data_IF_828578314824
#
_entry.id   IF_828578314824
#
_cell.length_a   1.000
_cell.length_b   1.000
_cell.length_c   1.000
_cell.angle_alpha   90.00
_cell.angle_beta   90.00
_cell.angle_gamma   90.00
#
_symmetry.space_group_name_H-M   'P 1'
#
loop_
_entity.id
_entity.type
_entity.pdbx_description
1 polymer ?
#
# COMPACT_ATOMS: atom_id res chain seq x y z
N UNK A 1 27.40 -2.02 -28.68
CA UNK A 1 26.04 -2.09 -29.15
C UNK A 1 25.51 -3.45 -28.26
N UNK A 2 24.98 -2.84 -26.48
CA UNK A 2 24.51 -3.74 -25.75
C UNK A 2 22.85 -3.92 -26.03
N UNK A 3 22.54 -4.77 -26.51
CA UNK A 3 21.18 -4.63 -26.62
C UNK A 3 20.61 -5.43 -24.92
N UNK A 4 20.05 -4.60 -24.39
CA UNK A 4 19.84 -5.13 -23.33
C UNK A 4 18.37 -5.50 -23.31
N UNK A 5 17.95 -6.49 -23.23
CA UNK A 5 17.05 -7.13 -23.44
C UNK A 5 16.40 -7.52 -22.13
N UNK A 6 15.31 -6.53 -22.11
CA UNK A 6 14.59 -6.99 -20.28
C UNK A 6 14.44 -8.32 -20.32
N UNK A 7 15.26 -8.68 -19.23
CA UNK A 7 14.24 -10.41 -18.56
C UNK A 7 13.04 -10.34 -18.39
N UNK A 8 12.39 -11.61 -19.21
CA UNK A 8 11.26 -11.72 -19.43
C UNK A 8 10.72 -11.80 -17.89
N UNK A 9 9.68 -10.24 -17.53
CA UNK A 9 8.83 -10.01 -16.16
C UNK A 9 8.17 -11.03 -15.87
N UNK A 10 7.25 -11.00 -15.24
CA UNK A 10 6.40 -11.93 -14.23
C UNK A 10 5.06 -10.86 -14.58
N UNK A 11 4.47 -12.12 -15.45
CA UNK A 11 3.12 -11.01 -15.69
C UNK A 11 2.21 -10.89 -14.14
N UNK A 12 1.82 -9.67 -13.91
CA UNK A 12 1.46 -8.97 -12.82
C UNK A 12 0.08 -8.39 -12.96
N UNK A 13 -1.45 -8.71 -12.53
CA UNK A 13 -2.14 -7.95 -12.48
C UNK A 13 -2.29 -6.53 -12.57
N UNK A 14 -1.24 -5.71 -11.49
CA UNK A 14 -1.30 -4.39 -11.65
C UNK A 14 0.02 -3.67 -10.47
N UNK A 15 0.87 -2.98 -11.33
CA UNK A 15 1.64 -2.68 -10.74
C UNK A 15 2.43 -1.54 -9.25
N UNK A 16 0.71 -0.90 -9.28
CA UNK A 16 0.80 0.36 -8.12
C UNK A 16 -0.11 -0.04 -7.00
N UNK A 17 0.06 -0.07 -6.22
CA UNK A 17 -0.74 -0.18 -4.47
C UNK A 17 -0.28 1.38 -4.25
N UNK A 18 -1.59 1.58 -3.93
CA UNK A 18 -2.53 2.88 -3.71
C UNK A 18 -3.08 2.81 -2.15
N UNK A 19 -2.56 3.77 -1.39
CA UNK A 19 -2.80 3.60 0.11
C UNK A 19 -4.47 4.35 0.08
N UNK A 20 -5.40 4.00 0.53
CA UNK A 20 -6.85 4.72 0.56
C UNK A 20 -6.49 5.27 1.87
N UNK A 21 -5.85 6.60 1.76
CA UNK A 21 -6.07 7.64 3.21
C UNK A 21 -7.28 8.40 3.51
N UNK A 22 -8.16 8.34 2.18
CA UNK A 22 -9.23 8.85 2.34
C UNK A 22 -10.35 8.87 1.29
N UNK A 23 -11.53 9.12 1.59
CA UNK A 23 -12.42 8.73 0.40
C UNK A 23 -12.05 9.75 -1.15
N UNK A 24 -11.16 10.69 -0.76
CA UNK A 24 -10.53 11.03 -1.71
C UNK A 24 -9.38 10.58 -2.46
N UNK A 25 -8.48 10.15 -1.45
CA UNK A 25 -7.67 9.05 -2.03
C UNK A 25 -8.04 8.01 -3.21
N UNK A 26 -9.13 7.37 -2.58
CA UNK A 26 -9.73 6.25 -3.52
C UNK A 26 -10.37 6.32 -4.60
N UNK A 27 -11.08 7.38 -4.73
CA UNK A 27 -11.86 8.47 -5.49
C UNK A 27 -10.68 8.58 -6.77
N UNK A 28 -9.46 9.26 -6.70
CA UNK A 28 -8.49 9.83 -7.18
C UNK A 28 -7.72 8.69 -7.86
N UNK A 29 -7.63 7.98 -6.57
CA UNK A 29 -6.64 6.25 -7.26
C UNK A 29 -7.71 5.67 -8.87
N UNK A 30 -9.10 5.31 -8.63
CA UNK A 30 -9.99 5.17 -9.60
C UNK A 30 -10.09 6.41 -10.82
N UNK A 31 -10.14 7.75 -10.76
CA UNK A 31 -9.61 8.89 -11.29
C UNK A 31 -9.01 8.68 -12.36
N UNK A 32 -7.42 8.15 -11.90
CA UNK A 32 -6.21 7.98 -12.36
C UNK A 32 -6.43 6.38 -12.87
N UNK A 33 -6.38 5.44 -12.69
CA UNK A 33 -7.37 4.23 -13.54
C UNK A 33 -7.73 4.50 -14.59
N UNK A 34 -8.90 5.02 -14.61
CA UNK A 34 -9.85 5.61 -15.96
C UNK A 34 -8.63 6.11 -16.90
N UNK A 35 -8.51 7.13 -16.67
CA UNK A 35 -7.57 8.47 -16.89
C UNK A 35 -6.62 7.54 -18.03
N UNK A 36 -5.67 6.48 -17.04
CA UNK A 36 -4.51 6.00 -17.77
C UNK A 36 -5.20 4.57 -18.71
N UNK A 37 -6.29 4.37 -18.47
CA UNK A 37 -6.97 2.93 -19.16
C UNK A 37 -5.78 1.50 -17.98
N UNK A 38 -5.44 1.65 -17.00
CA UNK A 38 -4.51 0.55 -16.37
C UNK A 38 -5.42 0.24 -15.36
N UNK A 39 -4.62 -0.52 -14.58
CA UNK A 39 -5.35 -1.48 -13.21
C UNK A 39 -4.13 -1.12 -12.14
N UNK A 40 -5.23 -0.67 -10.90
CA UNK A 40 -4.35 -0.33 -9.79
C UNK A 40 -4.54 -0.57 -8.86
N UNK A 41 -4.14 -0.67 -7.71
CA UNK A 41 -4.40 -1.73 -6.49
C UNK A 41 -4.79 -0.79 -5.39
N UNK A 42 -5.80 -0.97 -4.80
CA UNK A 42 -6.30 -0.35 -3.35
C UNK A 42 -5.68 -0.98 -2.24
N UNK A 43 -4.64 -0.68 -1.01
CA UNK A 43 -3.85 -1.58 -0.15
C UNK A 43 -4.26 -1.02 1.02
N UNK A 44 -5.75 -1.19 1.47
CA UNK A 44 -6.24 -0.57 3.22
C UNK A 44 -5.08 -2.09 3.95
N UNK A 45 -4.20 -1.05 5.32
CA UNK A 45 -3.89 -2.01 6.13
C UNK A 45 -5.22 -2.10 6.78
N UNK A 46 -4.88 -3.27 8.17
CA UNK A 46 -6.05 -3.37 9.11
C UNK A 46 -6.49 -2.03 9.87
N UNK A 47 -5.43 -1.20 9.51
CA UNK A 47 -5.73 -0.11 10.21
C UNK A 47 -6.51 0.93 9.49
N UNK A 48 -6.70 1.02 8.32
CA UNK A 48 -7.33 2.02 7.45
C UNK A 48 -8.81 1.97 7.32
N UNK A 49 -8.94 0.30 7.26
CA UNK A 49 -10.16 -0.54 7.08
C UNK A 49 -10.46 -1.67 7.47
N UNK A 50 -11.00 -2.47 8.24
CA UNK A 50 -10.88 -3.50 9.03
C UNK A 50 -12.92 -4.48 9.03
N UNK A 51 -12.61 -5.49 9.40
CA UNK A 51 -14.16 -6.11 9.56
C UNK A 51 -14.99 -4.93 10.49
N UNK A 52 -16.51 -4.88 10.34
CA UNK A 52 -16.94 -4.47 11.34
C UNK A 52 -17.19 -4.54 12.65
N UNK A 53 -16.80 -6.33 12.66
CA UNK A 53 -16.77 -6.91 14.23
C UNK A 53 -15.41 -7.07 14.87
N UNK A 54 -14.30 -5.83 14.20
CA UNK A 54 -12.99 -5.80 14.84
C UNK A 54 -12.80 -4.03 14.85
N UNK A 55 -13.68 -3.38 15.11
CA UNK A 55 -13.80 -1.90 15.04
C UNK A 55 -13.96 -1.18 13.86
N UNK A 56 -13.78 -1.63 12.65
CA UNK A 56 -13.42 -1.12 11.35
C UNK A 56 -12.07 -0.01 11.44
N UNK A 57 -11.58 0.63 10.44
CA UNK A 57 -10.68 1.26 10.52
C UNK A 57 -10.55 3.02 10.34
N UNK A 58 -9.91 3.47 10.46
CA UNK A 58 -9.69 4.92 10.66
C UNK A 58 -10.23 6.07 9.33
N UNK A 59 -10.29 5.28 8.43
CA UNK A 59 -10.21 5.73 6.76
C UNK A 59 -12.29 5.88 6.81
N UNK A 60 -12.73 6.89 6.61
CA UNK A 60 -14.18 7.43 6.51
C UNK A 60 -14.91 6.67 7.67
N UNK A 61 -14.38 5.81 8.44
CA UNK A 61 -15.50 4.81 9.16
C UNK A 61 -15.66 3.69 8.33
N UNK A 62 -15.12 3.41 7.30
CA UNK A 62 -15.35 2.60 6.30
C UNK A 62 -15.04 0.89 7.05
N UNK A 63 -16.16 -0.01 6.85
CA UNK A 63 -15.78 -1.32 7.65
C UNK A 63 -15.19 -2.44 5.92
N UNK A 64 -14.59 -3.53 5.93
CA UNK A 64 -14.55 -3.80 5.00
C UNK A 64 -15.24 -4.18 3.62
N UNK A 65 -16.81 -4.29 4.26
CA UNK A 65 -17.73 -4.64 3.26
C UNK A 65 -18.04 -3.28 2.85
N UNK A 66 -18.21 -2.31 3.63
CA UNK A 66 -18.88 -1.21 3.01
C UNK A 66 -17.85 -0.35 2.13
N UNK A 67 -16.56 -0.45 2.40
CA UNK A 67 -15.45 0.09 1.57
C UNK A 67 -15.29 -0.49 -0.12
N UNK A 68 -15.09 -1.66 0.48
CA UNK A 68 -15.52 -2.60 -0.65
C UNK A 68 -16.91 -2.19 -1.95
N UNK A 69 -18.36 -2.11 -1.56
CA UNK A 69 -19.06 -1.92 -1.56
C UNK A 69 -19.06 -0.27 -2.35
N UNK A 70 -18.12 0.47 -1.78
CA UNK A 70 -18.36 2.31 -2.05
C UNK A 70 -17.31 1.75 -3.53
N UNK A 71 -15.97 0.93 -3.90
CA UNK A 71 -14.84 0.95 -4.60
C UNK A 71 -16.06 0.34 -5.73
N UNK A 72 -16.23 -0.77 -5.87
CA UNK A 72 -17.10 -1.43 -6.89
C UNK A 72 -18.23 -0.21 -7.07
N UNK A 73 -18.68 0.84 -6.92
CA UNK A 73 -20.48 1.67 -7.05
C UNK A 73 -19.14 2.41 -8.21
N UNK A 74 -18.14 2.52 -7.58
CA UNK A 74 -17.38 3.63 -8.44
C UNK A 74 -16.48 3.52 -10.04
N UNK A 75 -16.34 2.20 -9.59
CA UNK A 75 -15.78 1.03 -10.61
C UNK A 75 -16.11 0.33 -11.23
N UNK A 76 -16.68 0.34 -12.27
CA UNK A 76 -17.61 -0.55 -13.32
C UNK A 76 -16.96 -1.63 -13.90
N UNK A 77 -16.19 -0.79 -14.47
CA UNK A 77 -15.36 -1.50 -15.14
C UNK A 77 -13.96 -2.39 -14.45
N UNK A 78 -13.73 -2.20 -13.28
CA UNK A 78 -13.09 -3.00 -12.41
C UNK A 78 -11.30 -2.97 -12.77
N UNK A 79 -11.30 -1.67 -13.41
CA UNK A 79 -9.68 -1.16 -12.70
C UNK A 79 -9.04 -1.01 -11.70
N UNK A 80 -9.97 -1.18 -10.48
CA UNK A 80 -9.37 -1.53 -9.20
C UNK A 80 -9.32 -2.82 -8.69
N UNK A 81 -8.00 -3.11 -8.38
CA UNK A 81 -8.02 -4.32 -7.72
C UNK A 81 -7.77 -3.81 -5.69
N UNK A 82 -8.80 -5.19 -5.14
CA UNK A 82 -9.39 -4.39 -3.93
C UNK A 82 -7.93 -5.48 -3.37
N UNK A 83 -7.17 -4.80 -2.21
CA UNK A 83 -6.19 -5.69 -1.47
C UNK A 83 -5.91 -5.36 0.07
N UNK A 84 -6.02 -6.45 0.50
CA UNK A 84 -5.07 -6.32 1.97
C UNK A 84 -3.73 -6.50 2.13
N UNK A 85 -3.19 -5.12 2.46
CA UNK A 85 -1.83 -4.74 3.27
C UNK A 85 -1.72 -5.09 4.68
N UNK A 86 -0.59 -5.90 4.78
CA UNK A 86 -0.21 -6.38 6.31
C UNK A 86 -1.20 -7.06 7.39
N UNK A 87 -2.09 -7.84 6.13
CA UNK A 87 -2.99 -8.55 6.55
C UNK A 87 -2.75 -9.52 8.56
N UNK A 88 -1.36 -9.60 8.76
CA UNK A 88 -1.15 -10.94 9.61
C UNK A 88 -1.94 -10.20 11.07
N UNK A 89 -1.48 -10.99 12.39
CA UNK A 89 -1.65 -10.99 13.52
C UNK A 89 -0.99 -9.56 14.45
N UNK A 90 -1.16 -9.17 14.73
CA UNK A 90 -0.95 -7.63 15.74
C UNK A 90 -1.24 -6.40 14.83
N UNK A 91 -1.27 -7.03 13.40
CA UNK A 91 -1.28 -5.64 12.36
C UNK A 91 -2.44 -4.52 12.90
N UNK A 92 -4.00 -5.23 13.23
CA UNK A 92 -4.52 -4.84 14.05
C UNK A 92 -4.25 -3.83 15.76
N UNK A 93 -4.28 -2.57 15.50
CA UNK A 93 -4.35 -1.78 17.04
C UNK A 93 -4.58 -2.33 17.87
N UNK A 94 -5.98 -2.61 17.84
CA UNK A 94 -6.57 -3.56 19.09
C UNK A 94 -6.03 -4.96 19.73
N UNK A 95 -5.49 -5.38 18.67
CA UNK A 95 -4.65 -6.92 19.26
C UNK A 95 -3.68 -6.38 20.20
N UNK A 96 -2.86 -5.19 19.87
CA UNK A 96 -2.11 -4.78 20.63
C UNK A 96 -2.24 -4.28 21.52
N UNK A 97 -3.64 -3.73 21.56
CA UNK A 97 -3.92 -2.41 22.61
C UNK A 97 -4.62 -3.01 24.13
N UNK A 98 -5.30 -4.90 23.83
CA UNK A 98 -5.77 -5.41 23.97
C UNK A 98 -4.77 -6.80 24.48
N UNK A 99 -3.53 -6.73 24.28
CA UNK A 99 -2.25 -7.80 24.43
C UNK A 99 -2.87 -9.36 24.16
N UNK A 100 -3.71 -9.71 23.12
CA UNK A 100 -4.24 -10.74 22.59
C UNK A 100 -2.81 -11.57 22.92
N UNK A 101 -3.12 -13.08 23.12
CA UNK A 101 -2.52 -14.03 22.88
C UNK A 101 -2.08 -14.37 21.46
N UNK A 102 -0.96 -15.05 20.85
CA UNK A 102 -0.75 -15.11 19.53
C UNK A 102 -1.80 -15.92 18.80
N UNK A 103 -2.36 -17.42 19.28
CA UNK A 103 -3.61 -17.55 18.80
C UNK A 103 -4.80 -16.95 18.58
N UNK A 104 -4.88 -15.62 19.69
CA UNK A 104 -5.81 -14.80 19.53
C UNK A 104 -5.68 -13.71 18.46
N UNK A 105 -4.64 -13.60 18.10
CA UNK A 105 -4.19 -12.25 17.44
C UNK A 105 -3.98 -13.43 15.45
N UNK A 106 -4.13 -14.51 15.70
CA UNK A 106 -4.12 -15.14 14.66
C UNK A 106 -5.29 -15.52 13.81
N UNK A 107 -6.44 -15.82 14.91
CA UNK A 107 -7.52 -16.08 14.59
C UNK A 107 -8.66 -14.78 14.19
N UNK A 108 -7.82 -13.73 14.68
CA UNK A 108 -8.26 -12.19 14.25
C UNK A 108 -8.00 -11.70 13.04
N UNK A 109 -6.67 -12.32 12.79
CA UNK A 109 -6.39 -12.17 11.15
C UNK A 109 -6.89 -13.01 10.52
N UNK A 110 -6.90 -14.10 10.43
CA UNK A 110 -7.71 -15.32 10.02
C UNK A 110 -9.47 -14.11 9.47
N UNK A 111 -10.18 -14.23 10.47
CA UNK A 111 -11.22 -13.59 10.23
C UNK A 111 -12.01 -12.10 9.51
N UNK A 112 -10.20 -11.55 8.99
CA UNK A 112 -10.04 -10.50 8.93
C UNK A 112 -10.19 -11.03 6.92
N UNK A 113 -9.64 -11.94 7.15
CA UNK A 113 -8.87 -12.74 5.55
C UNK A 113 -10.06 -13.09 5.13
N UNK A 114 -11.49 -13.54 5.87
CA UNK A 114 -12.55 -14.45 5.79
C UNK A 114 -13.38 -13.39 4.95
N UNK A 115 -13.28 -12.18 5.79
CA UNK A 115 -14.38 -11.00 5.14
C UNK A 115 -13.96 -10.33 4.18
N UNK A 116 -12.58 -10.17 4.29
CA UNK A 116 -12.11 -9.45 2.12
C UNK A 116 -12.45 -10.81 1.28
N UNK A 117 -12.06 -11.84 1.78
CA UNK A 117 -12.38 -12.85 0.76
C UNK A 117 -14.34 -12.81 0.53
N UNK A 118 -14.68 -12.20 1.40
CA UNK A 118 -16.33 -12.73 1.24
C UNK A 118 -16.47 -11.36 0.21
N UNK A 119 -15.67 -10.33 0.70
CA UNK A 119 -16.58 -8.70 0.08
C UNK A 119 -15.26 -8.74 -1.54
N UNK A 120 -14.57 -10.07 -1.91
CA UNK A 120 -13.80 -9.78 -3.01
C UNK A 120 -12.75 -8.73 -3.21
N UNK A 121 -11.77 -9.14 -1.72
CA UNK A 121 -10.80 -8.69 -2.41
C UNK A 121 -10.03 -9.79 -3.29
N UNK A 122 -8.82 -9.06 -4.10
CA UNK A 122 -8.51 -10.01 -5.34
C UNK A 122 -6.77 -10.49 -4.76
N UNK A 123 -6.22 -9.92 -3.76
CA UNK A 123 -5.20 -9.81 -3.50
C UNK A 123 -5.08 -9.89 -1.54
N UNK A 124 -4.21 -10.65 -1.03
CA UNK A 124 -4.29 -10.69 0.57
C UNK A 124 -2.73 -11.02 0.70
N UNK A 125 -2.12 -9.51 1.43
CA UNK A 125 -0.74 -10.06 1.50
C UNK A 125 -0.48 -10.36 3.14
N UNK A 126 -0.12 -11.77 3.28
CA UNK A 126 -0.18 -12.26 4.64
C UNK A 126 1.70 -12.38 5.04
N UNK A 127 1.35 -11.01 6.15
CA UNK A 127 2.45 -10.44 7.16
C UNK A 127 2.37 -10.89 8.25
N UNK A 128 3.15 -11.78 8.51
CA UNK A 128 3.18 -12.45 10.04
C UNK A 128 4.69 -12.03 11.12
N UNK A 129 5.67 -10.89 10.39
CA UNK A 129 6.51 -10.74 10.78
C UNK A 129 6.25 -10.03 11.96
N UNK A 130 4.86 -9.56 12.72
CA UNK A 130 4.78 -8.92 13.77
C UNK A 130 4.52 -9.75 14.60
N UNK A 131 5.07 -8.93 16.07
CA UNK A 131 4.41 -9.80 17.14
C UNK A 131 4.34 -8.93 17.94
N UNK A 132 3.78 -9.11 19.27
CA UNK A 132 3.07 -8.15 20.43
C UNK A 132 4.26 -7.38 21.29
N UNK A 133 5.32 -7.26 21.22
CA UNK A 133 6.31 -6.54 21.63
C UNK A 133 7.49 -6.43 20.51
N UNK A 134 7.40 -6.68 19.39
CA UNK A 134 8.34 -6.71 18.34
C UNK A 134 7.77 -7.31 17.03
N UNK A 135 8.91 -7.65 16.80
CA UNK A 135 9.54 -8.45 15.32
C UNK A 135 9.10 -10.08 15.67
N UNK A 136 8.47 -10.98 14.76
CA UNK A 136 8.50 -12.51 14.67
C UNK A 136 10.05 -13.06 14.65
N UNK A 137 10.42 -14.03 15.30
CA UNK A 137 11.67 -14.80 14.43
C UNK A 137 11.01 -15.55 13.55
N UNK A 138 12.10 -15.57 11.99
CA UNK A 138 11.55 -15.69 11.10
C UNK A 138 10.93 -17.27 10.91
N UNK A 139 11.64 -18.09 11.20
CA UNK A 139 11.14 -20.18 11.36
C UNK A 139 9.36 -19.29 12.10
N UNK A 140 9.42 -18.83 13.08
CA UNK A 140 7.69 -18.67 13.53
C UNK A 140 6.85 -17.70 12.72
N UNK A 141 7.21 -16.82 12.30
CA UNK A 141 6.74 -15.71 10.97
C UNK A 141 6.52 -16.89 9.74
N UNK A 142 7.44 -17.57 9.54
CA UNK A 142 7.19 -18.69 8.48
C UNK A 142 6.27 -19.53 8.76
N UNK A 143 5.98 -20.21 9.87
CA UNK A 143 4.95 -21.47 10.00
C UNK A 143 3.33 -20.83 10.47
N UNK A 144 3.15 -19.31 11.02
CA UNK A 144 2.33 -18.55 10.96
C UNK A 144 1.52 -18.29 9.98
N UNK A 145 2.01 -17.51 9.02
CA UNK A 145 2.37 -17.29 7.63
C UNK A 145 1.28 -18.50 6.65
N UNK A 146 2.16 -19.97 7.08
CA UNK A 146 1.74 -21.09 6.09
C UNK A 146 0.39 -21.50 6.61
N UNK A 147 0.40 -21.17 8.14
CA UNK A 147 -1.28 -21.50 8.35
C UNK A 147 -2.32 -20.44 8.20
N UNK A 148 -2.00 -19.34 8.44
CA UNK A 148 -3.47 -18.02 7.70
C UNK A 148 -3.07 -18.33 6.08
N UNK A 149 -2.16 -18.21 5.50
CA UNK A 149 -2.31 -18.54 4.04
C UNK A 149 -3.22 -19.74 3.78
N UNK A 150 -3.23 -21.09 4.35
CA UNK A 150 -4.03 -21.92 4.31
C UNK A 150 -5.39 -22.08 4.60
N UNK A 151 -5.64 -21.17 5.85
CA UNK A 151 -7.26 -20.90 5.88
C UNK A 151 -7.78 -19.86 4.87
N UNK A 152 -6.90 -19.08 4.38
CA UNK A 152 -7.68 -18.48 3.50
C UNK A 152 -7.92 -18.81 2.22
N UNK A 153 -6.54 -19.63 1.38
CA UNK A 153 -6.99 -20.94 0.51
C UNK A 153 -8.12 -21.55 0.94
N UNK A 154 -8.12 -21.96 1.67
CA UNK A 154 -9.26 -22.65 1.73
C UNK A 154 -10.66 -22.19 2.22
N UNK A 155 -10.78 -20.51 2.54
CA UNK A 155 -12.12 -20.17 2.48
C UNK A 155 -12.27 -19.49 1.41
N UNK A 156 -10.88 -19.33 0.17
CA UNK A 156 -11.32 -18.87 -1.24
C UNK A 156 -12.05 -19.84 -1.68
N UNK A 157 -11.23 -21.09 -1.33
CA UNK A 157 -11.87 -21.91 -2.10
C UNK A 157 -13.37 -22.66 -2.41
N UNK A 158 -13.72 -22.14 -0.67
CA UNK A 158 -15.35 -22.58 -0.33
C UNK A 158 -16.21 -21.68 -1.11
N UNK A 159 -15.95 -20.63 -0.97
CA UNK A 159 -16.57 -19.51 -1.38
C UNK A 159 -16.72 -19.52 -2.55
N UNK A 160 -16.21 -20.10 -3.60
CA UNK A 160 -16.21 -19.99 -5.01
C UNK A 160 -14.99 -19.01 -5.63
N UNK A 161 -13.95 -18.38 -4.80
CA UNK A 161 -13.67 -16.85 -5.02
C UNK A 161 -11.85 -17.11 -5.18
N UNK A 162 -11.27 -16.42 -6.24
CA UNK A 162 -10.12 -17.03 -6.89
C UNK A 162 -9.33 -15.23 -6.36
N UNK A 163 -8.32 -16.03 -5.34
CA UNK A 163 -7.53 -14.42 -4.76
C UNK A 163 -6.07 -14.65 -4.34
N UNK A 164 -5.30 -13.96 -4.58
CA UNK A 164 -4.13 -14.12 -5.10
C UNK A 164 -3.07 -13.86 -3.47
N UNK A 165 -1.78 -14.11 -3.63
CA UNK A 165 -1.23 -13.60 -2.27
C UNK A 165 0.32 -13.23 -2.63
N UNK A 166 0.35 -12.57 -1.32
CA UNK A 166 1.56 -11.72 -1.21
C UNK A 166 2.07 -11.89 -0.03
N UNK A 167 3.19 -12.28 0.48
CA UNK A 167 4.02 -12.66 1.72
C UNK A 167 5.05 -12.05 1.78
N UNK A 168 5.48 -11.62 2.99
CA UNK A 168 6.69 -10.52 3.72
C UNK A 168 6.81 -10.73 4.61
N UNK A 169 8.51 -10.70 5.01
CA UNK A 169 9.13 -11.25 6.32
C UNK A 169 10.02 -10.06 6.78
N UNK A 170 9.98 -8.48 6.28
CA UNK A 170 10.65 -7.57 6.71
C UNK A 170 11.07 -7.29 7.95
N UNK A 171 11.77 -6.45 8.22
CA UNK A 171 12.05 -5.41 9.24
C UNK A 171 11.99 -4.54 8.37
N UNK A 172 11.42 -3.16 9.12
CA UNK A 172 10.97 -1.72 7.83
C UNK A 172 12.44 -0.65 8.34
N UNK A 173 13.08 -1.66 7.94
CA UNK A 173 14.69 -1.07 7.91
C UNK A 173 14.62 0.13 6.58
N UNK A 174 16.02 0.49 6.18
CA UNK A 174 16.27 1.51 5.19
C UNK A 174 17.53 0.84 4.22
N UNK A 175 18.13 -0.27 4.05
CA UNK A 175 18.96 -0.80 3.60
C UNK A 175 17.82 -1.68 2.55
N UNK A 176 18.94 -2.62 1.80
CA UNK A 176 18.08 -3.64 0.95
C UNK A 176 18.43 -5.08 1.77
N UNK A 177 17.12 -5.92 1.43
CA UNK A 177 17.92 -7.39 2.05
C UNK A 177 19.31 -7.72 1.71
N UNK A 178 19.66 -8.60 2.33
CA UNK A 178 21.33 -9.08 1.78
C UNK A 178 20.41 -10.60 0.69
N UNK A 179 20.85 -10.58 -0.17
CA UNK A 179 20.89 -11.55 -1.39
C UNK A 179 20.34 -13.44 -0.86
N UNK A 180 21.28 -13.05 -0.15
CA UNK A 180 22.02 -14.59 0.15
C UNK A 180 20.82 -14.94 1.23
N UNK A 181 20.81 -14.06 2.22
CA UNK A 181 19.90 -14.22 3.44
C UNK A 181 18.21 -14.39 2.70
N UNK A 182 18.35 -13.41 2.11
CA UNK A 182 16.78 -13.18 1.20
C UNK A 182 16.30 -14.63 0.53
N UNK A 183 17.37 -15.69 -0.47
CA UNK A 183 17.32 -16.44 -0.97
C UNK A 183 16.92 -17.96 0.34
N UNK A 184 17.50 -18.01 1.52
CA UNK A 184 17.12 -18.71 2.38
C UNK A 184 15.82 -18.52 2.67
N UNK A 185 15.48 -17.50 2.78
CA UNK A 185 14.41 -16.63 3.80
C UNK A 185 13.29 -17.19 2.42
N UNK A 186 13.21 -17.02 1.02
CA UNK A 186 12.32 -17.56 0.18
C UNK A 186 11.97 -19.03 0.12
N UNK A 187 13.30 -19.40 -0.29
CA UNK A 187 13.67 -21.41 -0.32
C UNK A 187 12.75 -21.88 0.90
N UNK A 188 12.83 -21.48 2.22
CA UNK A 188 12.24 -22.22 3.46
C UNK A 188 10.64 -21.89 3.73
N UNK A 189 10.06 -20.39 2.83
CA UNK A 189 8.77 -20.36 3.01
C UNK A 189 8.29 -21.17 1.99
N UNK A 190 8.81 -20.81 0.80
CA UNK A 190 8.11 -21.62 -0.55
C UNK A 190 8.55 -23.14 0.17
N UNK A 191 9.09 -23.61 0.58
CA UNK A 191 8.96 -25.32 0.78
C UNK A 191 8.15 -25.10 1.58
N UNK A 192 7.92 -24.91 2.89
CA UNK A 192 6.64 -25.18 3.88
C UNK A 192 5.81 -24.81 3.17
N UNK A 193 4.74 -24.14 2.03
CA UNK A 193 4.11 -24.09 1.52
C UNK A 193 3.88 -25.40 0.45
N UNK A 194 4.88 -25.24 -0.53
CA UNK A 194 5.00 -26.84 -1.07
C UNK A 194 4.62 -28.09 -0.45
N UNK A 195 5.09 -28.05 0.57
CA UNK A 195 5.13 -28.74 1.57
C UNK A 195 3.78 -29.66 2.03
N UNK A 196 2.71 -28.25 2.15
CA UNK A 196 1.25 -28.56 2.23
C UNK A 196 0.33 -28.56 1.69
N UNK A 197 0.91 -28.41 -0.32
CA UNK A 197 0.36 -28.21 -1.56
C UNK A 197 -0.28 -27.27 -1.29
N UNK A 198 0.27 -25.79 -0.81
CA UNK A 198 -0.05 -24.86 -0.94
C UNK A 198 -0.16 -23.99 -2.53
N UNK A 199 -0.93 -23.20 -2.97
CA UNK A 199 -0.07 -22.78 -3.99
C UNK A 199 0.81 -21.31 -3.27
N UNK A 200 1.67 -21.14 -4.72
CA UNK A 200 2.91 -19.73 -4.74
C UNK A 200 2.11 -18.98 -4.66
N UNK A 201 2.57 -17.84 -3.51
CA UNK A 201 2.14 -16.38 -3.59
C UNK A 201 2.81 -16.30 -5.26
N UNK A 202 1.65 -15.10 -5.62
CA UNK A 202 1.88 -13.73 -6.76
C UNK A 202 2.99 -12.58 -6.31
N UNK A 203 3.05 -12.50 -5.38
CA UNK A 203 4.40 -11.14 -4.97
C UNK A 203 4.86 -12.04 -3.50
N UNK A 204 6.60 -11.84 -3.58
CA UNK A 204 6.95 -11.36 -2.19
C UNK A 204 7.61 -10.21 -1.69
N UNK A 205 7.40 -9.50 -0.85
CA UNK A 205 7.70 -8.34 -0.65
C UNK A 205 9.41 -8.21 -0.03
N UNK A 206 9.98 -7.72 -0.53
CA UNK A 206 11.56 -7.24 0.06
C UNK A 206 11.55 -6.03 0.25
N UNK A 207 12.76 -5.53 1.14
CA UNK A 207 13.33 -4.28 1.30
C UNK A 207 14.15 -3.77 0.22
N UNK A 208 13.56 -2.73 -0.45
CA UNK A 208 14.67 -2.18 -1.60
C UNK A 208 15.19 -0.84 -1.40
N UNK A 209 15.68 -0.80 -0.37
CA UNK A 209 16.68 0.37 0.47
C UNK A 209 15.34 1.39 0.34
N UNK A 210 14.02 1.64 0.61
CA UNK A 210 12.95 2.54 0.49
C UNK A 210 12.57 2.52 1.75
N UNK A 211 12.26 3.66 2.68
CA UNK A 211 11.86 3.98 4.06
C UNK A 211 11.73 5.29 4.13
N UNK A 212 9.92 5.79 4.53
CA UNK A 212 9.67 6.99 4.94
C UNK A 212 10.01 7.19 6.04
N UNK A 213 10.45 8.16 6.23
CA UNK A 213 10.36 9.47 7.60
C UNK A 213 9.59 10.73 7.35
N UNK A 214 9.01 11.51 8.16
CA UNK A 214 8.73 12.67 7.69
C UNK A 214 7.93 12.93 6.60
N UNK A 215 8.11 13.95 5.55
CA UNK A 215 7.65 13.87 4.01
C UNK A 215 8.65 13.65 3.26
N UNK A 216 9.51 12.23 3.50
CA UNK A 216 10.73 12.16 1.92
C UNK A 216 10.72 10.76 2.83
N UNK A 217 11.68 10.27 1.00
CA UNK A 217 12.31 8.74 1.73
C UNK A 217 13.70 9.15 2.47
N UNK A 218 13.98 8.11 3.48
CA UNK A 218 15.33 8.29 3.65
C UNK A 218 16.43 6.98 3.35
N UNK A 219 15.54 6.25 2.90
CA UNK A 219 15.99 4.53 2.21
C UNK A 219 17.06 4.80 1.30
N UNK A 220 18.80 3.84 1.39
CA UNK A 220 19.71 4.00 0.57
C UNK A 220 19.41 4.21 -0.80
N UNK A 221 18.01 4.28 -1.37
CA UNK A 221 18.05 4.23 -2.63
C UNK A 221 18.23 5.56 -3.03
N UNK A 222 17.98 6.91 -2.10
CA UNK A 222 18.21 8.30 -2.27
C UNK A 222 19.69 8.45 -2.04
N UNK A 223 20.58 7.55 -1.81
CA UNK A 223 21.59 8.49 -1.43
C UNK A 223 22.82 7.44 -2.60
N UNK A 224 22.53 5.92 -2.51
CA UNK A 224 23.37 4.81 -3.63
C UNK A 224 22.46 4.56 -4.37
N UNK A 225 21.71 5.09 -5.53
CA UNK A 225 20.68 4.24 -6.23
C UNK A 225 21.09 3.15 -7.37
N UNK A 226 22.72 3.14 -7.95
CA UNK A 226 23.15 2.35 -8.46
C UNK A 226 23.49 1.22 -7.94
N UNK A 227 24.13 1.74 -6.69
CA UNK A 227 24.11 0.35 -5.87
C UNK A 227 23.30 -0.31 -5.21
N UNK A 228 22.27 0.21 -4.64
CA UNK A 228 21.04 -0.45 -4.75
C UNK A 228 20.53 -0.93 -5.71
N UNK A 229 20.06 -0.73 -7.04
CA UNK A 229 19.51 -1.27 -8.22
C UNK A 229 20.52 -2.60 -8.18
N UNK A 230 21.73 -2.84 -8.15
CA UNK A 230 22.18 -4.03 -8.43
C UNK A 230 21.89 -4.78 -7.26
N UNK A 231 21.99 -4.30 -5.82
CA UNK A 231 21.24 -5.32 -5.00
C UNK A 231 19.84 -5.72 -5.06
N UNK A 232 18.95 -5.39 -5.81
CA UNK A 232 17.51 -5.12 -5.71
C UNK A 232 17.50 -6.48 -7.59
N UNK A 233 18.12 -5.80 -8.05
CA UNK A 233 18.17 -7.12 -9.36
C UNK A 233 18.52 -8.44 -8.46
N UNK A 234 19.51 -8.95 -7.44
CA UNK A 234 19.46 -10.14 -7.06
C UNK A 234 18.58 -10.67 -6.28
N UNK A 235 17.68 -9.77 -5.52
CA UNK A 235 16.57 -10.05 -4.66
C UNK A 235 15.00 -10.35 -5.97
N UNK A 236 15.54 -9.48 -7.21
CA UNK A 236 14.43 -10.14 -8.22
C UNK A 236 14.66 -11.03 -9.16
N UNK A 237 15.90 -11.68 -9.10
CA UNK A 237 16.57 -12.99 -9.45
C UNK A 237 15.87 -14.04 -8.02
N UNK A 238 16.36 -13.77 -7.37
CA UNK A 238 15.64 -14.76 -6.25
C UNK A 238 14.01 -15.49 -6.68
N UNK A 239 13.43 -14.34 -6.60
CA UNK A 239 11.59 -14.41 -6.54
C UNK A 239 11.24 -14.68 -8.11
N UNK A 240 12.27 -14.16 -9.12
CA UNK A 240 11.73 -15.05 -10.62
C UNK A 240 12.30 -16.58 -10.74
N UNK A 241 13.08 -16.68 -9.88
CA UNK A 241 13.62 -18.44 -10.03
C UNK A 241 12.71 -19.08 -10.03
N UNK A 242 11.41 -18.58 -8.87
CA UNK A 242 10.31 -19.40 -8.57
C UNK A 242 9.11 -18.82 -9.44
N UNK A 243 9.33 -17.68 -10.15
CA UNK A 243 7.63 -17.16 -11.23
C UNK A 243 7.23 -16.76 -10.34
N UNK A 244 8.27 -15.89 -9.40
CA UNK A 244 6.84 -14.89 -8.50
C UNK A 244 7.73 -13.66 -8.61
N UNK A 245 6.24 -12.50 -8.86
CA UNK A 245 7.05 -11.11 -8.66
C UNK A 245 7.13 -10.62 -7.23
N UNK A 246 8.26 -9.71 -7.46
CA UNK A 246 8.88 -8.89 -5.78
C UNK A 246 8.26 -7.36 -6.11
N UNK A 247 7.96 -7.20 -4.72
CA UNK A 247 7.27 -5.82 -4.85
C UNK A 247 7.77 -4.83 -3.74
N UNK A 248 7.48 -4.05 -4.46
CA UNK A 248 8.77 -2.93 -2.99
C UNK A 248 7.68 -2.12 -2.55
N UNK A 249 7.91 -1.87 -0.67
CA UNK A 249 6.98 -1.06 0.12
C UNK A 249 7.78 0.19 0.16
N UNK A 250 7.31 1.36 0.90
CA UNK A 250 7.55 2.57 1.43
C UNK A 250 7.91 3.51 0.30
N UNK A 251 7.18 3.33 -1.54
CA UNK A 251 8.12 3.85 -1.95
C UNK A 251 7.98 5.30 -2.27
N UNK A 252 6.46 6.19 -0.99
CA UNK A 252 6.68 7.56 -1.04
C UNK A 252 7.54 8.08 -1.05
N UNK A 253 7.10 9.64 -1.76
CA UNK A 253 8.39 10.68 -1.45
C UNK A 253 9.50 10.53 -2.59
N UNK A 254 9.69 8.97 -3.98
CA UNK A 254 10.06 8.93 -5.28
C UNK A 254 10.22 10.10 -5.93
N UNK A 255 11.40 10.01 -6.56
CA UNK A 255 11.67 11.35 -7.69
C UNK A 255 11.58 10.20 -9.11
N UNK A 256 10.80 10.30 -10.22
CA UNK A 256 10.92 9.69 -11.23
C UNK A 256 12.09 9.08 -11.43
N UNK A 257 13.39 9.59 -11.56
CA UNK A 257 14.56 8.90 -11.56
C UNK A 257 14.94 7.63 -10.60
N UNK A 258 14.77 7.68 -9.58
CA UNK A 258 14.46 6.52 -8.21
C UNK A 258 13.67 5.62 -8.80
N UNK A 259 12.30 6.07 -9.37
CA UNK A 259 11.42 5.14 -9.33
C UNK A 259 12.09 4.01 -10.64
N UNK A 260 12.51 4.79 -11.88
CA UNK A 260 13.33 4.07 -13.05
C UNK A 260 14.35 3.15 -12.37
N UNK A 261 15.01 3.55 -11.38
CA UNK A 261 15.85 2.64 -10.63
C UNK A 261 15.51 1.32 -10.47
N UNK A 262 14.30 1.27 -9.73
CA UNK A 262 13.65 0.08 -9.38
C UNK A 262 12.73 -0.72 -10.51
N UNK A 263 12.20 0.26 -11.08
CA UNK A 263 11.51 -0.55 -12.49
C UNK A 263 12.70 -1.10 -13.34
N UNK A 264 14.20 -0.51 -13.76
CA UNK A 264 14.98 -1.38 -14.02
C UNK A 264 15.88 -2.38 -13.45
N UNK A 265 15.78 -2.35 -12.18
CA UNK A 265 16.29 -3.73 -11.72
C UNK A 265 15.38 -4.45 -11.77
N UNK A 266 14.10 -4.23 -12.02
CA UNK A 266 12.85 -5.53 -12.44
C UNK A 266 12.15 -5.80 -11.12
N UNK A 267 11.41 -4.49 -10.31
CA UNK A 267 10.42 -4.80 -9.54
C UNK A 267 9.55 -4.80 -10.10
N UNK A 268 8.56 -5.22 -9.82
CA UNK A 268 6.85 -6.02 -10.89
C UNK A 268 5.65 -5.08 -10.04
N UNK A 269 6.06 -4.48 -9.03
CA UNK A 269 4.64 -3.59 -7.94
C UNK A 269 5.33 -3.00 -7.30
N UNK A 270 4.56 -1.91 -6.95
CA UNK A 270 5.11 -0.89 -5.41
C UNK A 270 3.87 -0.60 -5.01
N UNK A 271 4.35 -0.29 -3.30
CA UNK A 271 2.92 0.57 -2.47
C UNK A 271 3.67 1.98 -2.46
N UNK A 272 2.39 2.92 -2.34
CA UNK A 272 2.65 4.25 -2.16
C UNK A 272 1.34 4.54 -1.05
N UNK A 273 1.31 5.62 0.02
CA UNK A 273 0.51 5.41 0.75
C UNK A 273 0.77 6.90 1.63
N UNK A 274 1.26 7.17 2.78
CA UNK A 274 1.43 8.31 3.49
C UNK A 274 1.06 9.63 2.84
N UNK A 275 1.38 9.32 1.62
CA UNK A 275 2.57 10.63 0.67
C UNK A 275 0.92 11.49 0.14
N UNK A 276 -0.22 10.18 0.18
CA UNK A 276 -1.08 10.72 -0.41
C UNK A 276 -2.11 11.46 0.70
N UNK A 277 -2.14 10.86 1.81
CA UNK A 277 -2.77 11.61 3.15
C UNK A 277 -1.74 13.56 3.23
N UNK A 278 -0.76 13.13 3.10
CA UNK A 278 0.07 14.43 2.92
C UNK A 278 -0.43 15.41 1.90
N UNK A 279 -0.61 14.80 0.77
CA UNK A 279 -0.80 15.45 -0.21
C UNK A 279 -2.42 15.91 -0.06
N UNK A 280 -3.40 15.44 0.22
CA UNK A 280 -4.47 16.11 0.90
C UNK A 280 -4.62 17.23 1.58
N UNK A 281 -3.74 17.00 2.97
CA UNK A 281 -3.73 17.90 4.00
C UNK A 281 -3.10 18.89 3.34
N UNK A 282 -2.13 19.31 2.58
CA UNK A 282 -1.43 20.44 2.13
C UNK A 282 -2.88 21.18 1.03
N UNK A 283 -3.19 20.28 0.02
CA UNK A 283 -4.46 21.53 -0.94
C UNK A 283 -5.55 21.78 0.35
N UNK A 284 -6.08 20.81 1.38
CA UNK A 284 -6.58 21.48 2.36
C UNK A 284 -6.42 22.89 3.42
N UNK A 285 -5.18 22.61 3.65
CA UNK A 285 -4.66 23.95 4.27
C UNK A 285 -4.68 25.38 3.33
N UNK A 286 -4.16 24.77 1.57
CA UNK A 286 -3.86 25.73 0.72
C UNK A 286 -4.98 26.28 0.51
N UNK A 287 -5.90 25.76 0.32
CA UNK A 287 -7.63 26.39 -0.11
C UNK A 287 -8.10 26.84 1.14
N UNK A 288 -8.11 26.34 2.17
CA UNK A 288 -8.24 27.99 3.64
C UNK A 288 -7.62 28.98 3.68
N UNK A 289 -6.45 28.72 3.28
CA UNK A 289 -5.16 30.05 3.01
C UNK A 289 -5.97 30.66 1.65
N UNK A 290 -6.45 30.14 0.96
CA UNK A 290 -7.16 30.78 -0.52
C UNK A 290 -8.58 31.41 0.34
N UNK A 291 -9.33 30.81 0.55
CA UNK A 291 -10.64 31.54 1.28
C UNK A 291 -10.65 31.92 2.10
N UNK A 292 -9.61 32.60 2.81
CA UNK A 292 -9.16 33.18 3.73
C UNK A 292 -9.78 32.77 5.26
N UNK A 293 -9.91 31.66 5.82
CA UNK A 293 -10.31 30.99 6.83
C UNK A 293 -8.90 30.41 7.28
N UNK A 294 -8.33 31.37 8.18
CA UNK A 294 -7.21 31.23 9.16
C UNK A 294 -7.90 30.41 10.75
N UNK A 295 -8.46 30.67 11.23
CA UNK A 295 -9.17 30.16 12.06
C UNK A 295 -9.69 28.39 12.21
N UNK A 296 -10.32 28.23 11.31
CA UNK A 296 -10.45 27.06 10.69
C UNK A 296 -8.98 26.15 10.50
N UNK A 297 -8.21 26.73 9.80
CA UNK A 297 -6.49 26.44 9.54
C UNK A 297 -5.83 26.15 10.57
N UNK A 298 -5.78 26.94 11.64
CA UNK A 298 -5.48 26.64 13.00
C UNK A 298 -5.81 25.21 13.55
N UNK A 299 -7.85 25.36 13.59
CA UNK A 299 -8.59 24.21 14.49
C UNK A 299 -7.77 23.13 13.65
N UNK A 300 -7.37 23.07 12.04
CA UNK A 300 -7.21 21.70 11.40
C UNK A 300 -5.93 21.64 11.97
N UNK A 301 -5.15 22.37 12.05
CA UNK A 301 -3.08 21.96 12.71
C UNK A 301 -3.69 21.40 13.80
N UNK A 302 -3.75 22.31 14.79
CA UNK A 302 -4.03 22.33 15.96
C UNK A 302 -4.86 20.06 16.58
N UNK A 303 -6.33 20.07 15.85
CA UNK A 303 -6.48 18.80 15.98
C UNK A 303 -5.55 17.88 15.48
N UNK A 304 -4.84 18.00 13.82
CA UNK A 304 -4.16 17.17 13.42
C UNK A 304 -2.94 16.96 14.31
N UNK A 305 -2.12 17.81 14.79
CA UNK A 305 -0.78 18.27 15.97
C UNK A 305 -1.48 16.97 17.05
N UNK A 306 -2.30 17.63 18.15
CA UNK A 306 -3.51 16.80 18.96
C UNK A 306 -2.99 15.46 18.89
N UNK A 307 -3.94 14.40 17.91
CA UNK A 307 -3.58 13.38 17.43
C UNK A 307 -2.38 12.32 17.63
N UNK A 308 -1.21 13.10 17.71
CA UNK A 308 -0.08 12.50 17.62
C UNK A 308 0.46 11.16 16.56
N UNK A 309 -0.36 11.15 15.56
CA UNK A 309 -0.27 10.03 14.88
C UNK A 309 1.33 10.47 13.64
N UNK A 310 1.66 11.44 14.05
CA UNK A 310 2.50 11.66 13.76
C UNK A 310 4.01 11.17 14.36
N UNK A 311 3.80 10.89 15.08
CA UNK A 311 5.08 10.14 16.37
C UNK A 311 5.97 9.41 15.56
N UNK A 312 5.52 7.87 15.07
CA UNK A 312 6.14 6.96 14.78
C UNK A 312 6.75 7.82 13.05
N UNK A 313 6.45 8.65 12.78
CA UNK A 313 7.11 9.32 11.43
C UNK A 313 8.36 9.86 11.57
N UNK A 314 8.02 10.37 12.73
CA UNK A 314 9.92 11.44 12.93
C UNK A 314 11.09 10.69 12.96
N UNK A 315 11.67 11.24 12.53
CA UNK A 315 13.00 11.10 12.11
C UNK A 315 13.85 11.29 13.76
N UNK A 316 14.71 10.41 14.14
CA UNK A 316 15.51 10.87 15.64
C UNK A 316 15.70 12.21 15.49
N UNK A 317 16.27 12.67 14.79
CA UNK A 317 17.32 13.66 14.61
C UNK A 317 16.37 15.14 14.46
N UNK A 318 15.03 14.83 14.06
CA UNK A 318 13.85 15.81 13.92
C UNK A 318 14.14 17.38 13.86
N UNK A 319 13.95 18.17 13.30
CA UNK A 319 13.92 19.56 13.21
C UNK A 319 12.17 19.99 12.65
N UNK A 320 11.38 19.06 12.70
CA UNK A 320 9.93 19.31 11.74
C UNK A 320 9.40 20.55 13.26
N UNK A 321 8.61 21.27 12.56
CA UNK A 321 7.72 22.08 13.66
C UNK A 321 6.34 21.36 13.68
N UNK A 322 5.89 22.19 15.11
CA UNK A 322 4.34 21.73 15.17
C UNK A 322 3.26 21.24 13.97
N UNK A 323 3.42 22.28 13.23
CA UNK A 323 2.65 22.62 11.57
C UNK A 323 3.07 21.22 10.69
N UNK A 324 4.41 20.67 10.82
CA UNK A 324 4.86 20.04 9.99
C UNK A 324 4.77 18.46 10.64
N UNK A 325 4.31 18.58 12.02
CA UNK A 325 3.82 17.11 12.33
C UNK A 325 2.23 17.18 12.03
N UNK A 326 1.83 18.37 11.66
CA UNK A 326 0.34 18.12 11.99
C UNK A 326 0.04 18.02 10.53
N UNK A 327 1.02 18.24 9.29
CA UNK A 327 0.53 18.12 8.39
C UNK A 327 0.87 16.84 7.90
N UNK A 328 1.88 16.27 8.64
CA UNK A 328 1.98 14.51 8.46
C UNK A 328 0.89 13.70 9.15
N UNK A 329 0.53 14.28 10.09
CA UNK A 329 -1.12 13.42 10.66
C UNK A 329 -2.36 13.93 10.19
N UNK A 330 -2.32 14.98 9.47
CA UNK A 330 -3.68 15.70 8.62
C UNK A 330 -5.24 14.96 8.40
N UNK A 331 -4.26 13.20 7.82
CA UNK A 331 -5.25 12.18 7.41
C UNK A 331 -5.91 11.53 8.27
N UNK A 332 -5.40 11.54 9.49
CA UNK A 332 -5.96 10.53 10.50
C UNK A 332 -7.20 11.13 11.63
N UNK A 333 -7.53 12.84 11.11
CA UNK A 333 -8.44 13.26 11.90
C UNK A 333 -9.31 13.28 10.36
N UNK A 334 -9.40 12.67 9.49
CA UNK A 334 -10.24 12.94 8.40
C UNK A 334 -11.67 12.56 8.44
N UNK A 335 -11.83 11.76 9.40
CA UNK A 335 -13.23 10.74 9.55
C UNK A 335 -14.03 10.98 10.90
N UNK A 336 -13.09 12.58 11.41
CA UNK A 336 -13.42 12.50 12.88
C UNK A 336 -14.33 14.02 12.54
N UNK A 337 -15.52 14.22 13.60
CA UNK A 337 -16.55 15.16 13.37
C UNK A 337 -15.97 16.33 13.37
N UNK A 338 -14.78 16.92 14.34
CA UNK A 338 -14.30 18.24 13.72
C UNK A 338 -13.53 18.27 12.77
N UNK A 339 -13.08 17.23 11.61
CA UNK A 339 -12.69 17.61 10.73
C UNK A 339 -13.39 17.93 9.51
N UNK A 340 -15.16 17.15 9.75
CA UNK A 340 -15.98 17.34 8.78
C UNK A 340 -16.66 18.52 9.07
N UNK A 341 -17.20 19.24 10.36
CA UNK A 341 -17.20 20.56 10.52
C UNK A 341 -16.34 21.62 9.67
N UNK A 342 -14.96 21.47 9.53
CA UNK A 342 -13.71 22.20 9.62
C UNK A 342 -14.20 22.11 7.87
N UNK A 343 -14.65 21.17 7.19
CA UNK A 343 -15.02 20.91 5.78
C UNK A 343 -16.00 21.55 5.21
N UNK A 344 -17.40 21.62 6.22
CA UNK A 344 -17.99 22.21 5.59
C UNK A 344 -18.42 23.64 5.54
N UNK A 345 -17.24 24.56 6.81
CA UNK A 345 -17.39 25.85 6.72
C UNK A 345 -16.86 26.42 5.56
N UNK A 346 -15.49 25.47 5.09
CA UNK A 346 -14.57 25.28 3.85
C UNK A 346 -15.36 25.37 2.55
N UNK A 347 -16.34 24.32 2.51
CA UNK A 347 -17.61 24.12 1.19
C UNK A 347 -18.48 25.58 0.96
N UNK A 348 -18.94 25.49 2.40
CA UNK A 348 -20.15 26.83 2.39
C UNK A 348 -19.36 28.39 1.90
N UNK A 349 -17.64 28.49 1.93
CA UNK A 349 -17.37 29.71 1.59
C UNK A 349 -16.83 29.39 -0.16
N UNK A 350 -16.01 28.29 0.10
CA UNK A 350 -15.74 28.03 -1.52
C UNK A 350 -16.53 28.05 -2.65
N UNK A 351 -18.14 27.72 -2.23
CA UNK A 351 -19.73 27.69 -3.48
C UNK A 351 -19.76 28.60 -3.78
N UNK A 352 -19.10 29.94 -3.42
CA UNK A 352 -19.65 31.40 -3.78
C UNK A 352 -18.68 32.24 -4.39
N UNK A 353 -17.79 30.93 -4.37
CA UNK A 353 -16.33 31.07 -5.71
C UNK A 353 -16.10 30.34 -7.02
N UNK A 354 -17.13 29.31 -6.56
CA UNK A 354 -17.87 28.08 -7.86
C UNK A 354 -16.21 27.18 -7.39
N UNK A 355 -16.13 26.91 -6.26
CA UNK A 355 -14.82 25.61 -6.13
C UNK A 355 -15.57 24.62 -5.59
N UNK A 356 -15.24 23.60 -5.51
CA UNK A 356 -15.61 22.14 -5.27
C UNK A 356 -14.51 22.01 -4.56
N UNK A 357 -15.03 21.68 -3.53
CA UNK A 357 -13.85 21.16 -1.76
C UNK A 357 -13.28 20.10 -2.38
N UNK A 358 -14.08 18.74 -2.40
CA UNK A 358 -13.67 17.35 -2.98
C UNK A 358 -12.67 16.99 -4.23
N UNK A 359 -13.60 17.90 -5.38
CA UNK A 359 -12.79 17.97 -6.28
C UNK A 359 -10.99 18.39 -5.69
N UNK A 360 -10.86 19.65 -5.70
CA UNK A 360 -9.66 20.37 -5.57
C UNK A 360 -9.20 19.34 -4.74
N UNK A 361 -9.20 18.55 -3.76
CA UNK A 361 -8.67 18.12 -2.52
C UNK A 361 -8.46 16.42 -3.63
N UNK A 362 -9.02 16.18 -4.33
CA UNK A 362 -8.80 14.86 -5.14
C UNK A 362 -8.16 14.78 -6.18
N UNK A 363 -7.68 16.28 -6.72
CA UNK A 363 -7.48 16.41 -7.85
C UNK A 363 -5.58 16.52 -7.28
N UNK A 364 -5.40 17.24 -6.04
CA UNK A 364 -4.28 16.77 -5.31
C UNK A 364 -3.48 15.66 -5.36
N UNK A 365 -4.57 14.87 -4.75
CA UNK A 365 -3.87 13.18 -4.60
C UNK A 365 -4.00 12.50 -6.19
N UNK A 366 -4.56 12.73 -7.00
CA UNK A 366 -4.31 12.24 -7.98
C UNK A 366 -3.27 12.39 -8.67
N UNK A 367 -2.48 13.72 -8.73
CA UNK A 367 -1.67 14.55 -9.30
C UNK A 367 -0.17 13.15 -8.84
N UNK A 368 -0.37 13.16 -7.35
CA UNK A 368 1.14 12.05 -6.75
C UNK A 368 0.22 11.07 -7.39
N UNK A 369 -0.67 10.15 -7.22
CA UNK A 369 -1.07 9.21 -7.76
C UNK A 369 -0.36 8.65 -9.54
N UNK A 370 -0.78 10.04 -9.77
CA UNK A 370 -0.02 9.89 -11.34
C UNK A 370 1.35 10.14 -11.80
N UNK A 371 2.11 10.60 -10.82
CA UNK A 371 3.32 10.49 -10.95
C UNK A 371 4.41 9.17 -11.05
N UNK A 372 3.52 8.59 -9.78
CA UNK A 372 4.11 6.93 -9.73
C UNK A 372 3.49 6.10 -11.18
N UNK A 373 2.35 6.48 -11.37
CA UNK A 373 1.44 5.53 -12.77
C UNK A 373 2.13 5.54 -13.82
N UNK A 374 2.57 7.03 -14.22
CA UNK A 374 3.60 7.69 -15.26
C UNK A 374 4.77 6.90 -14.79
N UNK A 375 5.42 6.67 -14.23
CA UNK A 375 6.78 5.79 -13.80
C UNK A 375 6.70 4.49 -14.14
N UNK A 376 5.73 3.90 -13.91
CA UNK A 376 5.58 2.25 -13.96
C UNK A 376 5.30 2.15 -15.29
N UNK A 377 5.51 1.68 -16.55
CA UNK A 377 5.21 1.04 -17.85
C UNK A 377 4.24 -0.03 -17.81
N UNK A 378 3.32 0.11 -18.70
CA UNK A 378 2.46 -1.70 -18.19
C UNK A 378 3.70 -2.47 -18.61
N UNK A 379 2.98 -3.82 -18.20
CA UNK A 379 3.75 -5.13 -18.79
C UNK A 379 2.86 -5.52 -19.72
N UNK A 380 3.19 -4.81 -21.00
CA UNK A 380 2.09 -5.31 -21.95
C UNK A 380 3.56 -6.39 -22.57
N UNK A 381 3.34 -7.34 -22.97
CA UNK A 381 3.64 -8.22 -24.00
C UNK A 381 3.49 -7.24 -24.86
N UNK A 382 5.26 -7.07 -25.86
CA UNK A 382 5.06 -6.45 -27.57
C UNK A 382 4.12 -7.84 -28.18
N UNK A 383 2.89 -7.01 -29.05
CA UNK A 383 2.12 -7.69 -29.44
C UNK A 383 2.89 -8.60 -30.45
N UNK A 384 2.35 -9.80 -30.36
CA UNK A 384 3.23 -10.78 -30.93
C UNK A 384 2.41 -10.57 -32.63
N UNK A 385 3.20 -10.36 -33.76
CA UNK A 385 2.33 -10.14 -34.42
C UNK A 385 1.75 -11.24 -35.40
N UNK A 386 0.15 -11.40 -35.05
CA UNK A 386 -0.36 -12.71 -36.00
C UNK A 386 -0.48 -12.10 -37.28
N UNK A 387 1.02 -12.21 -38.04
CA UNK A 387 0.92 -12.23 -39.35
C UNK A 387 2.11 -12.32 -39.74
N UNK A 388 1.80 -13.92 -39.57
CA UNK A 388 3.44 -14.98 -40.49
C UNK A 388 2.82 -16.50 -40.10
N UNK A 389 2.13 -17.01 -39.43
CA UNK A 389 1.10 -18.24 -39.54
C UNK A 389 0.37 -18.96 -40.96
N UNK A 390 0.53 -18.01 -41.99
CA UNK A 390 -0.43 -17.99 -43.58
C UNK A 390 0.61 -18.29 -44.32
N UNK A 391 1.88 -18.41 -44.54
CA UNK A 391 2.85 -18.55 -45.23
C UNK A 391 4.05 -19.83 -45.24
N UNK A 392 3.93 -20.69 -45.57
CA UNK A 392 5.37 -21.74 -45.84
C UNK A 392 4.93 -22.81 -45.44
#
# INVERSE_FOLDING_TARGET
MNNSSRPTGVLVPARLGVGPMSKNAVDAAIQVAYRRRRRLMLIPSRRQVETAAQGGGYVEGWTTETFASYVRSQDPDQLILLCRDHGGPYQNPEEKRQRYSLGAALKSAAQSYEDDIRQGFDLLHVDTSVDLDGIAPMEAAVDRAVELYGQAVETARSLGRGTLFEIGFEDQGGDTNDPAEFEEQVATALGRLRGVGLPLPTFIVAQTATKVMETRNVGALTVAPFAVASAVRSLVGVTRAHGIALKAHNCDYLTAGQLRHLDQAGVDALNVAPEFGVAETRAFLSLLDELGLPVQRERFLEAAYECRSWEKWMHPLTTASDTDRAVIAGHYTFATEGFQALKEAARHTARKRGIDVDARLRDAVARSIDHYAAALPDNRPAPVDQETALAG
#
